data_IF_860972395884
#
_entry.id   IF_860972395884
#
_cell.length_a   1.000
_cell.length_b   1.000
_cell.length_c   1.000
_cell.angle_alpha   90.00
_cell.angle_beta   90.00
_cell.angle_gamma   90.00
#
_symmetry.space_group_name_H-M   'P 1'
#
loop_
_entity.id
_entity.type
_entity.pdbx_description
1 polymer ?
#
# COMPACT_ATOMS: atom_id res chain seq x y z
N UNK A 1 11.53 12.63 10.96
CA UNK A 1 10.76 11.62 10.34
C UNK A 1 11.38 10.34 10.42
N UNK A 2 11.18 10.10 12.25
CA UNK A 2 11.21 8.68 12.73
C UNK A 2 10.57 7.80 12.38
N UNK A 3 10.50 6.67 11.14
CA UNK A 3 9.75 5.74 11.09
C UNK A 3 10.03 4.74 12.00
N UNK A 4 9.69 4.49 13.09
CA UNK A 4 9.98 3.21 13.64
C UNK A 4 9.37 1.84 13.02
N UNK A 5 10.39 1.48 12.49
CA UNK A 5 10.02 0.27 11.87
C UNK A 5 9.85 -0.85 12.59
N UNK A 6 8.53 -1.80 12.59
CA UNK A 6 7.60 -2.64 13.48
C UNK A 6 8.65 -3.70 13.75
N UNK A 7 8.39 -3.82 15.09
CA UNK A 7 9.05 -5.25 15.84
C UNK A 7 9.34 -6.31 15.04
N UNK A 8 8.20 -6.45 13.87
CA UNK A 8 7.84 -7.68 13.66
C UNK A 8 9.15 -7.52 12.29
N UNK A 9 9.57 -6.87 11.62
CA UNK A 9 10.50 -6.47 10.52
C UNK A 9 11.98 -6.79 10.95
N UNK A 10 12.08 -6.11 12.22
CA UNK A 10 13.27 -6.58 13.42
C UNK A 10 13.62 -7.49 13.37
N UNK A 11 12.94 -8.78 13.96
CA UNK A 11 12.70 -9.70 13.60
C UNK A 11 12.96 -11.04 12.41
N UNK A 12 11.90 -10.37 11.38
CA UNK A 12 12.40 -10.89 10.40
C UNK A 12 13.85 -11.17 9.67
N UNK A 13 13.82 -9.49 9.62
CA UNK A 13 15.18 -9.44 8.69
C UNK A 13 16.58 -9.71 9.99
N UNK A 14 16.65 -9.78 11.44
CA UNK A 14 17.87 -10.33 11.96
C UNK A 14 17.74 -12.42 11.49
N UNK A 15 16.99 -13.17 11.67
CA UNK A 15 16.97 -14.13 10.93
C UNK A 15 17.60 -14.03 9.45
N UNK A 16 16.96 -13.54 8.81
CA UNK A 16 17.74 -13.38 7.50
C UNK A 16 19.15 -13.10 7.37
N UNK A 17 19.66 -12.32 8.41
CA UNK A 17 20.96 -12.07 8.38
C UNK A 17 21.83 -12.84 8.80
N UNK A 18 21.70 -13.55 10.09
CA UNK A 18 22.30 -14.89 10.61
C UNK A 18 22.02 -15.87 9.25
N UNK A 19 21.53 -15.65 8.81
CA UNK A 19 21.53 -16.97 7.24
C UNK A 19 22.84 -16.17 6.54
N UNK A 20 22.29 -14.92 5.96
CA UNK A 20 23.41 -14.86 5.05
C UNK A 20 24.61 -14.67 5.90
N UNK A 21 25.26 -13.99 7.08
CA UNK A 21 26.43 -14.17 7.53
C UNK A 21 26.90 -15.86 7.28
N UNK A 22 26.10 -16.65 7.49
CA UNK A 22 27.01 -18.08 7.25
C UNK A 22 26.96 -17.84 5.91
N UNK A 23 26.60 -17.84 4.81
CA UNK A 23 26.49 -17.97 3.42
C UNK A 23 27.77 -17.13 2.74
N UNK A 24 28.14 -15.94 3.31
CA UNK A 24 29.25 -15.11 3.04
C UNK A 24 30.37 -15.45 3.37
N UNK A 25 30.23 -16.01 4.64
CA UNK A 25 31.46 -16.55 5.47
C UNK A 25 31.73 -17.91 5.08
N UNK A 26 31.11 -18.62 4.30
CA UNK A 26 31.07 -19.85 3.56
C UNK A 26 31.40 -20.00 1.57
N UNK A 27 30.98 -18.60 1.73
CA UNK A 27 31.45 -17.98 0.16
C UNK A 27 29.99 -18.72 -1.54
N UNK A 28 28.62 -18.87 0.10
CA UNK A 28 27.84 -19.55 -1.03
C UNK A 28 27.14 -18.15 -1.52
N UNK A 29 27.48 -18.37 -3.13
CA UNK A 29 26.32 -17.26 -3.86
C UNK A 29 25.17 -17.91 -3.89
N UNK A 30 24.24 -16.99 -3.68
CA UNK A 30 23.04 -17.15 -3.62
C UNK A 30 21.87 -16.52 -5.26
N UNK A 31 21.37 -16.81 -6.19
CA UNK A 31 21.19 -15.79 -6.95
C UNK A 31 19.51 -15.49 -6.83
N UNK A 32 19.12 -14.03 -7.10
CA UNK A 32 17.99 -13.47 -6.71
C UNK A 32 17.49 -13.47 -8.48
N UNK A 33 16.00 -14.36 -8.48
CA UNK A 33 15.63 -14.68 -9.66
C UNK A 33 14.62 -12.99 -9.72
N UNK A 34 14.23 -12.55 -8.93
CA UNK A 34 13.43 -11.29 -8.77
C UNK A 34 14.55 -9.92 -9.05
N UNK A 35 15.63 -10.39 -9.12
CA UNK A 35 16.21 -8.80 -8.70
C UNK A 35 16.21 -7.39 -9.96
N UNK A 36 16.18 -7.85 -11.12
CA UNK A 36 15.68 -7.13 -12.09
C UNK A 36 14.31 -6.22 -10.98
N UNK A 37 13.11 -6.98 -11.61
CA UNK A 37 11.80 -6.62 -10.80
C UNK A 37 11.99 -5.77 -9.31
N UNK A 38 12.93 -5.71 -8.60
CA UNK A 38 13.54 -5.03 -7.58
C UNK A 38 14.05 -3.65 -7.87
N UNK A 39 14.87 -4.34 -8.48
CA UNK A 39 15.49 -2.48 -9.26
C UNK A 39 14.72 -1.75 -10.07
N UNK A 40 13.45 -2.18 -10.27
CA UNK A 40 12.75 -1.38 -11.30
C UNK A 40 11.72 -0.35 -10.32
N UNK A 41 10.67 -1.98 -9.27
CA UNK A 41 9.35 -1.48 -9.23
C UNK A 41 10.06 -0.91 -7.35
N UNK A 42 11.30 -1.01 -6.85
CA UNK A 42 11.92 -0.42 -5.50
C UNK A 42 12.89 0.11 -5.61
N UNK A 43 13.57 1.07 -6.54
CA UNK A 43 14.67 1.42 -6.81
C UNK A 43 15.19 2.35 -6.04
N UNK A 44 14.42 2.96 -4.91
CA UNK A 44 14.81 3.91 -3.51
C UNK A 44 15.58 2.72 -2.44
N UNK A 45 14.43 1.86 -2.74
CA UNK A 45 14.68 1.23 -1.29
C UNK A 45 16.27 -0.11 -1.52
N UNK A 46 16.27 -0.31 -2.91
CA UNK A 46 17.54 -1.31 -3.36
C UNK A 46 18.30 -0.16 -3.27
N UNK A 47 18.65 0.65 -4.06
CA UNK A 47 19.58 1.80 -3.41
C UNK A 47 20.15 2.05 -2.31
N UNK A 48 19.22 2.28 -1.53
CA UNK A 48 19.64 2.79 0.05
C UNK A 48 20.17 1.03 0.91
N UNK A 49 19.79 0.30 0.43
CA UNK A 49 19.94 -1.28 0.61
C UNK A 49 21.41 -1.64 0.68
N UNK A 50 21.78 -1.22 -1.13
CA UNK A 50 22.93 -1.30 -1.17
C UNK A 50 24.21 -0.67 -0.47
N UNK A 51 23.69 0.80 -0.38
CA UNK A 51 25.00 1.49 0.00
C UNK A 51 24.92 1.32 1.41
N UNK A 52 23.70 0.73 2.25
CA UNK A 52 24.25 0.10 3.74
C UNK A 52 24.71 -1.18 3.81
N UNK A 53 24.41 -2.37 2.96
CA UNK A 53 25.38 -3.34 2.66
C UNK A 53 26.98 -3.22 2.70
N UNK A 54 27.38 -2.76 1.39
CA UNK A 54 28.54 -1.85 1.95
C UNK A 54 29.41 -1.29 2.68
N UNK A 55 28.62 -0.28 3.38
CA UNK A 55 29.03 0.03 4.88
C UNK A 55 28.88 -1.20 6.20
N UNK A 56 27.95 -1.57 6.05
CA UNK A 56 27.78 -3.46 6.63
C UNK A 56 28.94 -4.09 6.67
N UNK A 57 29.32 -4.57 5.12
CA UNK A 57 30.36 -5.45 5.09
C UNK A 57 32.01 -4.85 5.59
N UNK A 58 32.08 -3.55 5.09
CA UNK A 58 33.45 -2.80 5.93
C UNK A 58 33.62 -2.41 7.44
N UNK A 59 32.41 -2.46 8.04
CA UNK A 59 32.23 -2.05 9.06
C UNK A 59 32.26 -3.58 9.82
N UNK A 60 32.06 -5.01 9.67
CA UNK A 60 31.75 -5.60 10.56
C UNK A 60 33.02 -6.88 9.71
N UNK A 61 34.13 -6.20 8.65
CA UNK A 61 34.81 -7.32 7.55
C UNK A 61 34.72 -8.64 7.16
N UNK A 62 33.08 -8.49 7.06
CA UNK A 62 32.02 -9.23 5.89
C UNK A 62 32.99 -9.57 4.69
N UNK A 63 32.63 -10.96 4.09
CA UNK A 63 33.01 -10.35 2.22
C UNK A 63 31.65 -9.37 1.71
N UNK A 64 31.66 -9.02 0.99
CA UNK A 64 30.46 -8.40 -0.15
C UNK A 64 29.69 -8.48 -0.18
N UNK A 65 28.90 -8.01 0.44
CA UNK A 65 26.64 -8.64 0.36
C UNK A 65 26.96 -8.10 -0.99
N UNK A 66 26.55 -9.19 -1.78
CA UNK A 66 26.11 -8.88 -3.78
C UNK A 66 24.90 -8.20 -3.68
N UNK A 67 24.62 -7.94 -4.80
CA UNK A 67 23.20 -7.64 -5.16
C UNK A 67 22.24 -8.23 -4.72
N UNK A 68 22.45 -9.47 -5.60
CA UNK A 68 21.65 -9.92 -4.92
C UNK A 68 21.06 -10.71 -3.83
N UNK A 69 21.69 -10.41 -2.66
CA UNK A 69 21.56 -10.77 -1.25
C UNK A 69 21.14 -9.27 -0.78
N UNK A 70 21.43 -8.33 -1.19
CA UNK A 70 21.07 -6.49 -1.25
C UNK A 70 19.32 -6.62 -1.62
N UNK A 71 19.14 -7.47 -2.66
CA UNK A 71 17.56 -7.77 -3.17
C UNK A 71 16.81 -8.15 -2.32
N UNK A 72 17.00 -9.34 -1.63
CA UNK A 72 16.59 -10.28 -0.85
C UNK A 72 16.35 -9.37 0.85
N UNK A 73 17.21 -8.46 1.01
CA UNK A 73 17.06 -7.79 2.17
C UNK A 73 16.16 -6.58 1.78
N UNK A 74 16.08 -6.17 0.40
CA UNK A 74 15.00 -5.06 0.14
C UNK A 74 13.58 -5.78 0.27
N UNK A 75 13.05 -6.82 0.14
CA UNK A 75 11.65 -7.13 0.05
C UNK A 75 11.19 -6.93 1.76
N UNK A 76 12.37 -7.38 2.27
CA UNK A 76 11.67 -6.88 3.88
C UNK A 76 10.97 -5.43 4.14
N UNK A 77 12.02 -4.25 3.45
CA UNK A 77 11.29 -2.88 3.80
C UNK A 77 9.68 -3.09 2.71
N UNK A 78 10.47 -3.42 1.29
CA UNK A 78 9.02 -2.76 0.63
C UNK A 78 7.80 -3.78 1.35
N UNK A 79 8.03 -5.07 1.68
CA UNK A 79 6.70 -5.65 2.44
C UNK A 79 6.12 -4.32 3.38
N UNK A 80 6.99 -4.19 4.14
CA UNK A 80 6.55 -3.35 5.43
C UNK A 80 6.00 -1.70 4.82
N UNK A 81 6.46 -1.00 3.77
CA UNK A 81 5.97 0.11 2.95
C UNK A 81 4.63 -0.16 2.43
N UNK A 82 4.79 -1.29 1.45
CA UNK A 82 3.31 -1.66 1.39
C UNK A 82 2.47 -1.57 2.01
N UNK A 83 2.86 -2.24 3.67
CA UNK A 83 1.72 -2.54 4.29
C UNK A 83 1.20 -1.19 5.12
N UNK A 84 2.15 -0.19 5.13
CA UNK A 84 1.96 1.65 5.47
C UNK A 84 1.50 2.36 4.59
N UNK A 85 1.38 1.45 3.51
CA UNK A 85 0.76 2.40 2.51
C UNK A 85 -0.53 3.07 2.81
N UNK A 86 -0.75 3.98 3.19
CA UNK A 86 -2.09 4.78 3.93
C UNK A 86 -3.06 3.81 3.19
N UNK A 87 -4.07 3.42 3.30
CA UNK A 87 -5.32 3.13 3.67
C UNK A 87 -6.34 4.49 3.09
N UNK A 88 -6.68 4.32 1.93
CA UNK A 88 -7.82 5.79 1.97
C UNK A 88 -8.69 5.22 2.67
N UNK A 89 -9.52 6.28 3.41
CA UNK A 89 -10.53 5.77 4.30
C UNK A 89 -11.99 6.08 2.86
N UNK A 90 -12.34 5.60 2.69
CA UNK A 90 -13.44 5.80 1.41
C UNK A 90 -14.72 5.20 2.50
N UNK A 91 -15.96 6.52 2.04
CA UNK A 91 -17.33 6.34 2.56
C UNK A 91 -18.22 5.84 1.11
N UNK A 92 -19.39 4.79 0.92
CA UNK A 92 -19.81 4.84 0.15
C UNK A 92 -20.89 5.29 0.20
N UNK A 93 -21.72 5.78 -1.05
CA UNK A 93 -23.40 6.71 -0.81
C UNK A 93 -24.21 5.56 -2.24
N UNK A 94 -24.97 5.05 -1.74
CA UNK A 94 -25.98 3.97 -2.74
C UNK A 94 -26.93 4.14 -2.44
N UNK A 95 -28.20 4.22 -2.96
CA UNK A 95 -29.33 4.27 -2.91
C UNK A 95 -30.05 3.06 -2.83
N UNK A 96 -29.85 2.27 -3.19
CA UNK A 96 -30.26 0.90 -4.15
C UNK A 96 -29.82 0.27 -2.60
N UNK A 97 -31.05 -0.53 -2.19
CA UNK A 97 -31.29 -1.65 -1.09
C UNK A 97 -29.88 -2.46 -0.60
N UNK A 98 -29.96 -2.96 0.66
CA UNK A 98 -28.72 -3.69 1.16
C UNK A 98 -28.10 -5.01 0.40
N UNK A 99 -28.61 -5.53 -0.24
CA UNK A 99 -27.83 -6.35 -1.10
C UNK A 99 -27.11 -6.13 -2.15
N UNK A 100 -27.48 -4.55 -2.86
CA UNK A 100 -26.32 -4.16 -4.16
C UNK A 100 -25.56 -3.05 -3.20
N UNK A 101 -25.57 -2.44 -2.04
CA UNK A 101 -24.49 -1.61 -1.31
C UNK A 101 -23.77 -2.70 -0.99
N UNK A 102 -23.98 -3.76 -0.64
CA UNK A 102 -22.79 -4.77 -0.23
C UNK A 102 -22.23 -5.37 -1.33
N UNK A 103 -22.82 -5.39 -2.60
CA UNK A 103 -22.40 -6.10 -3.59
C UNK A 103 -21.05 -4.97 -4.22
N UNK A 104 -21.50 -3.79 -4.00
CA UNK A 104 -20.49 -2.50 -4.72
C UNK A 104 -19.22 -2.82 -3.28
N UNK A 105 -19.68 -2.68 -2.40
CA UNK A 105 -18.84 -2.74 -1.49
C UNK A 105 -17.47 -3.93 -1.39
N UNK A 106 -18.08 -5.16 -1.85
CA UNK A 106 -17.12 -6.49 -2.24
C UNK A 106 -16.33 -5.93 -3.57
N UNK A 107 -16.89 -5.45 -4.46
CA UNK A 107 -16.49 -4.83 -5.33
C UNK A 107 -14.82 -4.12 -5.56
N UNK A 108 -15.42 -3.24 -4.77
CA UNK A 108 -14.45 -1.68 -4.27
C UNK A 108 -13.39 -2.81 -3.19
N UNK A 109 -13.98 -3.40 -2.70
CA UNK A 109 -12.38 -3.66 -1.54
C UNK A 109 -11.77 -4.94 -2.77
N UNK A 110 -12.28 -5.89 -3.48
CA UNK A 110 -11.67 -6.19 -4.58
C UNK A 110 -10.45 -5.68 -5.40
N UNK A 111 -10.72 -4.65 -6.00
CA UNK A 111 -10.47 -4.01 -7.23
C UNK A 111 -9.49 -2.68 -6.83
N UNK A 112 -9.85 -2.35 -5.26
CA UNK A 112 -8.85 -1.17 -4.82
C UNK A 112 -8.02 -1.98 -3.37
N UNK A 113 -7.40 -2.51 -2.83
CA UNK A 113 -7.08 -3.08 -1.83
C UNK A 113 -6.28 -2.05 -0.82
N UNK A 114 -6.32 -0.78 -1.53
CA UNK A 114 -5.50 0.21 -1.12
C UNK A 114 -6.63 0.94 -0.13
N UNK A 115 -8.12 1.21 -0.72
CA UNK A 115 -9.24 1.67 0.12
C UNK A 115 -9.62 0.75 0.91
N UNK A 116 -9.79 1.58 2.75
CA UNK A 116 -10.29 1.01 3.59
C UNK A 116 -12.05 1.68 3.71
N UNK A 117 -13.18 0.58 3.45
CA UNK A 117 -14.35 1.39 3.26
C UNK A 117 -14.68 1.12 4.96
N UNK A 118 -14.83 2.80 5.33
CA UNK A 118 -15.48 2.80 6.54
C UNK A 118 -17.09 3.06 6.90
N UNK A 119 -17.70 3.28 5.96
CA UNK A 119 -19.03 2.97 5.84
C UNK A 119 -19.79 3.18 4.94
N UNK A 120 -21.17 2.69 4.59
CA UNK A 120 -21.66 2.57 3.65
C UNK A 120 -23.28 3.46 3.65
N UNK A 121 -24.00 4.22 3.40
CA UNK A 121 -25.09 5.07 3.59
C UNK A 121 -26.14 5.05 2.09
N UNK A 122 -27.26 5.76 2.20
CA UNK A 122 -28.14 6.20 1.28
C UNK A 122 -27.98 7.88 1.51
N UNK A 123 -28.01 8.41 0.38
CA UNK A 123 -28.46 10.02 -0.32
C UNK A 123 -28.59 10.46 1.51
N UNK A 124 -29.65 10.43 2.32
CA UNK A 124 -30.17 11.56 3.51
C UNK A 124 -29.47 12.00 4.76
N UNK A 125 -28.27 10.82 4.58
CA UNK A 125 -27.51 11.18 5.77
C UNK A 125 -25.92 11.83 5.94
N UNK A 126 -25.55 12.25 4.30
CA UNK A 126 -23.95 12.43 4.05
C UNK A 126 -24.01 13.27 4.83
N UNK A 127 -24.25 14.87 5.34
CA UNK A 127 -23.99 15.88 6.10
C UNK A 127 -23.53 15.33 7.38
N UNK A 128 -24.67 14.73 8.16
CA UNK A 128 -24.68 14.11 9.25
C UNK A 128 -23.41 12.94 9.48
N UNK A 129 -23.18 12.37 8.35
CA UNK A 129 -22.11 11.16 8.46
C UNK A 129 -20.72 12.00 8.12
N UNK A 130 -20.50 12.54 7.39
CA UNK A 130 -18.93 13.64 7.22
C UNK A 130 -18.86 14.69 8.73
N UNK A 131 -19.90 14.80 9.22
CA UNK A 131 -19.63 15.87 10.66
C UNK A 131 -19.86 15.00 11.52
N UNK A 132 -20.05 13.86 11.74
CA UNK A 132 -20.00 13.05 13.47
C UNK A 132 -19.32 11.87 13.34
N UNK A 133 -18.13 11.63 11.67
CA UNK A 133 -17.35 10.76 11.85
C UNK A 133 -16.15 11.06 13.05
N UNK A 134 -15.39 10.03 13.77
CA UNK A 134 -14.43 10.15 14.41
C UNK A 134 -13.53 9.37 13.59
N UNK A 135 -13.16 8.84 12.64
CA UNK A 135 -12.71 8.83 11.39
C UNK A 135 -12.71 9.41 10.46
N UNK A 136 -11.63 10.20 10.10
CA UNK A 136 -11.28 11.17 8.83
C UNK A 136 -11.44 10.70 7.36
N UNK A 137 -12.40 10.86 6.77
CA UNK A 137 -12.73 10.47 5.27
C UNK A 137 -12.00 10.65 4.50
N UNK A 138 -11.31 10.30 3.24
CA UNK A 138 -10.32 11.01 2.22
C UNK A 138 -10.96 11.01 0.95
N UNK A 139 -12.27 10.22 0.72
CA UNK A 139 -12.67 9.70 -0.32
C UNK A 139 -14.59 8.75 -0.55
N UNK A 140 -15.51 10.23 -1.38
CA UNK A 140 -16.68 9.71 -0.93
C UNK A 140 -16.81 9.15 -2.14
N UNK A 141 -17.18 7.81 -2.34
CA UNK A 141 -17.74 6.70 -3.79
C UNK A 141 -19.00 7.02 -3.50
N UNK A 142 -20.29 7.30 -4.54
CA UNK A 142 -21.15 7.40 -4.66
C UNK A 142 -22.19 6.48 -6.13
N UNK A 143 -22.65 6.20 -6.15
CA UNK A 143 -23.98 5.80 -7.32
C UNK A 143 -24.67 6.56 -7.45
N UNK A 144 -24.78 7.81 -7.31
CA UNK A 144 -25.64 8.57 -7.41
C UNK A 144 -25.10 10.04 -7.67
N UNK A 145 -25.63 11.01 -8.27
CA UNK A 145 -25.04 12.58 -8.37
C UNK A 145 -25.44 12.94 -6.86
N UNK A 146 -24.17 13.78 -6.43
CA UNK A 146 -24.13 14.52 -5.24
C UNK A 146 -24.21 15.46 -5.52
N UNK A 147 -25.29 16.94 -5.25
CA UNK A 147 -25.09 17.46 -5.79
C UNK A 147 -25.10 19.16 -4.24
N UNK A 148 -24.30 18.61 -3.44
CA UNK A 148 -24.11 19.29 -2.02
C UNK A 148 -22.32 19.22 -2.84
N UNK A 149 -21.78 20.41 -2.20
CA UNK A 149 -20.63 20.68 -2.04
C UNK A 149 -20.08 20.38 -0.82
N UNK A 150 -19.08 18.98 -0.77
CA UNK A 150 -18.52 18.48 0.01
C UNK A 150 -16.84 18.98 -0.21
N UNK A 151 -16.02 19.34 1.14
CA UNK A 151 -14.62 19.48 1.08
C UNK A 151 -14.02 18.46 0.95
N UNK A 152 -14.57 16.97 0.50
CA UNK A 152 -14.41 15.58 0.71
C UNK A 152 -14.25 15.30 -0.96
N UNK A 153 -13.00 14.68 -1.86
CA UNK A 153 -13.25 14.05 -3.14
C UNK A 153 -14.76 13.40 -3.26
N UNK A 154 -14.97 13.27 -4.37
CA UNK A 154 -15.91 12.67 -4.69
C UNK A 154 -16.19 11.69 -5.98
N UNK A 155 -16.19 10.63 -6.05
CA UNK A 155 -15.81 9.80 -7.28
C UNK A 155 -17.21 8.68 -7.67
N UNK A 156 -18.05 9.67 -8.87
CA UNK A 156 -19.34 8.77 -8.82
C UNK A 156 -19.24 7.45 -9.70
N UNK A 157 -20.09 6.05 -9.41
CA UNK A 157 -19.78 4.76 -10.14
C UNK A 157 -21.15 4.64 -10.49
N UNK A 158 -20.69 3.36 -11.41
CA UNK A 158 -22.09 2.75 -11.22
C UNK A 158 -22.49 1.67 -10.44
N UNK A 159 -23.74 1.62 -9.81
CA UNK A 159 -24.08 0.53 -8.92
C UNK A 159 -23.98 -0.54 -8.79
N UNK A 160 -23.49 -1.19 -10.20
CA UNK A 160 -22.78 -2.24 -10.23
C UNK A 160 -21.04 -1.72 -10.73
N UNK A 161 -20.35 -1.62 -10.19
CA UNK A 161 -18.79 -1.04 -10.18
C UNK A 161 -18.44 -2.05 -11.68
N UNK A 162 -18.29 -1.48 -12.76
CA UNK A 162 -17.72 -1.69 -14.50
C UNK A 162 -16.22 -1.44 -14.51
N UNK A 163 -15.66 -1.45 -15.44
CA UNK A 163 -14.51 -2.14 -15.36
C UNK A 163 -13.91 -0.33 -16.00
N UNK A 164 -14.73 0.25 -16.59
CA UNK A 164 -14.99 1.92 -17.14
C UNK A 164 -14.63 2.72 -15.57
N UNK A 165 -15.28 2.36 -14.60
CA UNK A 165 -15.53 2.68 -13.44
C UNK A 165 -14.22 2.65 -12.16
N UNK A 166 -13.23 1.15 -12.76
CA UNK A 166 -12.08 0.77 -12.27
C UNK A 166 -10.72 1.96 -12.71
N UNK A 167 -11.07 1.58 -13.62
CA UNK A 167 -9.69 2.27 -14.68
C UNK A 167 -10.53 3.92 -14.27
N UNK A 168 -11.37 4.83 -14.26
CA UNK A 168 -11.68 5.84 -13.53
C UNK A 168 -10.95 6.61 -12.25
N UNK A 169 -11.59 5.70 -11.16
CA UNK A 169 -10.86 5.29 -9.75
C UNK A 169 -9.50 5.40 -9.56
N UNK A 170 -8.85 4.00 -10.58
CA UNK A 170 -7.49 4.34 -10.56
C UNK A 170 -6.88 5.51 -10.58
N UNK A 171 -7.03 6.30 -11.91
CA UNK A 171 -6.54 7.61 -12.34
C UNK A 171 -6.71 8.53 -11.24
N UNK A 172 -8.22 8.30 -10.48
CA UNK A 172 -8.12 9.26 -9.71
C UNK A 172 -7.18 8.97 -8.03
N UNK A 173 -7.14 7.98 -7.67
CA UNK A 173 -6.36 6.81 -6.65
C UNK A 173 -4.64 7.77 -7.10
N UNK A 174 -4.20 7.87 -8.44
CA UNK A 174 -2.75 7.91 -8.79
C UNK A 174 -2.62 9.06 -8.27
N UNK A 175 -3.47 10.45 -8.81
CA UNK A 175 -3.79 11.83 -8.63
C UNK A 175 -3.65 12.28 -6.88
N UNK A 176 -4.60 11.89 -6.18
CA UNK A 176 -4.60 11.71 -5.13
C UNK A 176 -3.32 11.67 -4.22
N UNK A 177 -2.50 10.21 -4.78
CA UNK A 177 -1.34 10.14 -4.00
C UNK A 177 0.09 10.50 -4.53
N UNK A 178 -0.12 11.27 -5.35
CA UNK A 178 1.35 12.48 -6.00
C UNK A 178 1.03 13.39 -5.90
N UNK A 179 0.03 14.51 -5.32
CA UNK A 179 0.15 15.28 -4.21
C UNK A 179 0.11 15.99 -2.92
#
# INVERSE_FOLDING_TARGET
>A
MNQTFSTELHRELENHIVYLVQRLLNQIYLPNALLNDIQVEYESIFRAVCESSVYVSKEFSLPEISRDESGFISLYFAKYIELERKKINAYIVCTTGIGTSELIAVKIRKSFPTINIVGITSNTAIQKIVECMDEQIDLLITTIPISQKLDIPIVLVSSILTSRDIESVNHFLEEMNNG
#
